data_IF_397001018910
#
_entry.id   IF_397001018910
#
_cell.length_a   1.000
_cell.length_b   1.000
_cell.length_c   1.000
_cell.angle_alpha   90.00
_cell.angle_beta   90.00
_cell.angle_gamma   90.00
#
_symmetry.space_group_name_H-M   'P 1'
#
loop_
_entity.id
_entity.type
_entity.pdbx_description
1 polymer ?
#
# COMPACT_ATOMS: atom_id res chain seq x y z
N UNK A 1 -4.12 8.03 17.36
CA UNK A 1 -3.88 6.88 16.67
C UNK A 1 -2.17 6.29 16.55
N UNK A 2 -1.50 5.64 16.64
CA UNK A 2 -0.39 5.61 16.78
C UNK A 2 0.29 5.58 15.40
N UNK A 3 1.10 5.86 15.09
CA UNK A 3 1.99 6.24 13.74
C UNK A 3 2.48 5.26 13.34
N UNK A 4 2.48 4.76 12.47
CA UNK A 4 3.11 3.78 11.43
C UNK A 4 4.04 4.58 10.81
N UNK A 5 5.44 4.75 10.94
CA UNK A 5 6.25 5.07 9.63
C UNK A 5 6.42 4.63 8.48
N UNK A 6 6.54 5.34 7.39
CA UNK A 6 6.97 4.30 6.02
C UNK A 6 8.11 3.47 6.29
N UNK A 7 8.92 3.23 7.01
CA UNK A 7 9.65 2.06 7.25
C UNK A 7 8.73 1.31 8.45
N UNK A 8 7.77 1.01 8.79
CA UNK A 8 6.84 0.25 9.16
C UNK A 8 5.70 0.24 8.37
N UNK A 9 5.64 0.86 7.09
CA UNK A 9 4.75 -0.16 5.63
C UNK A 9 5.16 -1.78 5.88
N UNK A 10 6.33 -1.45 5.64
CA UNK A 10 6.91 -2.85 5.76
C UNK A 10 5.90 -4.19 6.94
N UNK A 11 4.54 -3.81 7.30
CA UNK A 11 4.33 -4.64 7.45
C UNK A 11 4.00 -6.04 7.14
N UNK A 12 5.25 -6.29 7.03
CA UNK A 12 4.95 -8.40 6.89
C UNK A 12 3.92 -8.88 7.55
N UNK A 13 2.63 -9.00 6.88
CA UNK A 13 1.76 -9.73 7.27
C UNK A 13 1.53 -10.90 6.76
N UNK A 14 2.43 -12.09 7.18
CA UNK A 14 1.85 -13.32 6.11
C UNK A 14 3.07 -13.86 5.77
N UNK A 15 4.61 -12.97 5.91
CA UNK A 15 5.94 -13.92 5.25
C UNK A 15 6.28 -13.49 4.23
N UNK A 16 4.93 -12.63 3.49
CA UNK A 16 4.88 -12.25 1.74
C UNK A 16 6.10 -10.97 1.95
N UNK A 17 7.31 -10.30 1.75
CA UNK A 17 7.75 -9.19 1.15
C UNK A 17 6.62 -8.22 0.41
N UNK A 18 6.22 -7.42 0.54
CA UNK A 18 5.64 -6.24 -0.03
C UNK A 18 6.01 -4.92 -0.19
N UNK A 19 6.73 -4.71 -1.46
CA UNK A 19 7.16 -3.63 -1.62
C UNK A 19 6.58 -2.53 -2.26
N UNK A 20 6.60 -1.34 -1.89
CA UNK A 20 5.74 0.21 -2.41
C UNK A 20 6.05 0.27 -3.86
N UNK A 21 4.89 0.08 -5.04
CA UNK A 21 5.27 0.63 -6.21
C UNK A 21 4.89 1.82 -6.48
N UNK A 22 3.48 2.25 -6.28
CA UNK A 22 3.18 3.35 -6.37
C UNK A 22 1.77 3.92 -5.80
N UNK A 23 1.28 5.69 -5.79
CA UNK A 23 0.41 5.84 -5.66
C UNK A 23 -0.38 6.87 -6.38
N UNK A 24 -1.97 6.46 -6.25
CA UNK A 24 -2.70 7.22 -7.02
C UNK A 24 -4.10 8.03 -5.91
N UNK A 25 -4.53 8.64 -6.72
CA UNK A 25 -6.29 9.56 -5.98
C UNK A 25 -6.82 8.43 -6.67
N UNK A 26 -7.98 7.98 -5.64
CA UNK A 26 -8.62 6.81 -6.40
C UNK A 26 -10.29 7.57 -6.07
N UNK A 27 -11.55 7.31 -6.67
CA UNK A 27 -12.51 8.68 -6.92
C UNK A 27 -13.48 7.09 -6.99
N UNK A 28 -13.94 7.01 -5.34
CA UNK A 28 -14.62 5.96 -4.84
C UNK A 28 -16.24 6.62 -4.92
N UNK A 29 -17.52 5.39 -5.30
CA UNK A 29 -18.79 5.41 -6.00
C UNK A 29 -19.22 6.23 -4.77
N UNK A 30 -19.27 6.29 -3.87
CA UNK A 30 -19.74 7.75 -2.60
C UNK A 30 -19.47 9.13 -2.86
N UNK A 31 -18.55 9.35 -3.88
CA UNK A 31 -18.10 10.77 -4.04
C UNK A 31 -17.18 10.73 -3.27
N UNK A 32 -16.19 10.28 -2.11
CA UNK A 32 -15.08 10.51 -1.69
C UNK A 32 -13.46 10.29 -2.39
N UNK A 33 -12.53 11.03 -1.97
CA UNK A 33 -11.43 10.27 -2.95
C UNK A 33 -10.67 9.95 -1.46
N UNK A 34 -9.70 9.14 -2.08
CA UNK A 34 -8.79 8.56 -1.17
C UNK A 34 -7.33 8.31 -1.97
N UNK A 35 -6.35 8.32 -0.92
CA UNK A 35 -4.91 8.27 -1.64
C UNK A 35 -4.57 6.73 -1.46
N UNK A 36 -4.38 5.90 -2.97
CA UNK A 36 -4.24 4.52 -2.36
C UNK A 36 -3.20 4.32 -2.74
N UNK A 37 -2.06 3.46 -2.01
CA UNK A 37 -0.49 2.97 -2.30
C UNK A 37 -0.98 1.73 -2.79
N UNK A 38 -0.12 1.30 -4.22
CA UNK A 38 0.01 -0.10 -4.51
C UNK A 38 1.48 -0.36 -3.65
N UNK A 39 1.25 -1.66 -3.45
CA UNK A 39 2.15 -2.67 -2.77
C UNK A 39 2.00 -4.22 -3.91
N UNK A 40 3.69 -3.96 -4.24
CA UNK A 40 3.55 -5.66 -5.29
C UNK A 40 4.31 -6.57 -4.27
N UNK A 41 3.69 -8.14 -3.85
CA UNK A 41 4.15 -9.00 -3.12
C UNK A 41 4.75 -9.96 -3.63
N UNK A 42 5.55 -10.41 -3.08
CA UNK A 42 6.81 -11.38 -3.42
C UNK A 42 6.65 -12.63 -2.51
N UNK A 43 7.02 -14.02 -3.44
CA UNK A 43 7.59 -15.10 -2.57
C UNK A 43 8.76 -15.09 -2.25
N UNK A 44 8.71 -15.74 -1.20
CA UNK A 44 10.16 -16.43 -0.53
C UNK A 44 11.01 -16.04 -1.52
N UNK A 45 10.63 -17.00 -2.72
CA UNK A 45 12.07 -16.32 -4.05
C UNK A 45 11.81 -15.48 -4.88
N UNK A 46 11.43 -14.52 -4.62
CA UNK A 46 11.34 -13.27 -5.19
C UNK A 46 10.74 -13.17 -6.39
N UNK A 47 9.30 -13.86 -6.62
CA UNK A 47 8.60 -14.12 -7.59
C UNK A 47 7.13 -13.55 -7.20
N UNK A 48 6.73 -12.55 -8.05
CA UNK A 48 5.55 -11.43 -7.69
C UNK A 48 4.51 -12.21 -7.79
N UNK A 49 3.87 -12.29 -6.87
CA UNK A 49 2.58 -13.40 -6.16
C UNK A 49 1.18 -12.54 -6.39
N UNK A 50 1.15 -11.07 -6.05
CA UNK A 50 0.23 -10.91 -5.78
C UNK A 50 0.05 -9.35 -5.72
N UNK A 51 -0.85 -8.04 -5.56
CA UNK A 51 -0.86 -6.94 -5.62
C UNK A 51 -1.91 -6.85 -4.60
N UNK A 52 -1.53 -5.82 -3.76
CA UNK A 52 -2.21 -5.09 -2.37
C UNK A 52 -2.74 -3.84 -2.91
N UNK A 53 -3.52 -3.16 -2.12
CA UNK A 53 -4.36 -1.58 -2.03
C UNK A 53 -4.26 -1.47 -0.83
N UNK A 54 -3.35 -0.53 -0.05
CA UNK A 54 -3.78 0.24 1.20
C UNK A 54 -4.12 1.81 1.00
N UNK A 55 -4.62 2.07 1.80
CA UNK A 55 -5.25 3.30 1.78
C UNK A 55 -3.95 4.70 2.49
N UNK A 56 -4.03 5.61 1.84
CA UNK A 56 -2.47 6.19 2.59
C UNK A 56 -3.19 7.49 3.17
N UNK A 57 -2.68 8.50 3.57
CA UNK A 57 -2.91 9.64 3.98
C UNK A 57 -3.22 10.16 2.92
N UNK A 58 -3.98 11.60 2.65
CA UNK A 58 -4.70 12.29 1.68
C UNK A 58 -3.40 13.14 0.78
N UNK A 59 -2.35 13.29 1.91
CA UNK A 59 -1.16 14.56 1.62
C UNK A 59 0.05 13.66 0.99
N UNK A 60 -0.24 12.27 0.92
CA UNK A 60 0.81 11.57 0.31
C UNK A 60 0.36 11.38 -1.23
N UNK A 61 -0.55 12.17 -1.64
CA UNK A 61 -1.31 11.91 -3.12
C UNK A 61 -0.81 13.25 -3.34
N UNK A 62 -0.54 14.23 -3.06
CA UNK A 62 -0.49 15.47 -3.24
C UNK A 62 1.03 15.67 -3.53
#
# INVERSE_FOLDING_TARGET
MKKISNEQATVIVGGDDCYYTQKYVEYRSNGTKACVGIYQCFDKHGEPTSTRKDDLFWYDCQ
#
